data_IF_180572889509
#
_entry.id   IF_180572889509
#
_cell.length_a   1.000
_cell.length_b   1.000
_cell.length_c   1.000
_cell.angle_alpha   90.00
_cell.angle_beta   90.00
_cell.angle_gamma   90.00
#
_symmetry.space_group_name_H-M   'P 1'
#
loop_
_entity.id
_entity.type
_entity.pdbx_description
1 polymer ?
#
# COMPACT_ATOMS: atom_id res chain seq x y z
N UNK A 1 7.64 -29.63 3.73
CA UNK A 1 6.83 -28.50 2.94
C UNK A 1 5.70 -29.66 2.99
N UNK A 2 4.66 -29.05 4.28
CA UNK A 2 2.98 -29.43 4.19
C UNK A 2 2.51 -28.41 3.94
N UNK A 3 2.02 -28.88 2.81
CA UNK A 3 0.42 -28.51 2.27
C UNK A 3 -0.11 -27.10 2.83
N UNK A 4 -0.53 -26.08 1.94
CA UNK A 4 -1.28 -24.56 1.93
C UNK A 4 -2.27 -25.39 1.45
N UNK A 5 -3.65 -25.11 1.65
CA UNK A 5 -4.79 -25.73 1.37
C UNK A 5 -4.62 -25.24 -0.24
N UNK A 6 -4.65 -26.56 -1.18
CA UNK A 6 -4.54 -26.46 -2.40
C UNK A 6 -6.05 -26.65 -2.69
N UNK A 7 -6.64 -25.43 -2.55
CA UNK A 7 -7.89 -25.17 -3.24
C UNK A 7 -8.14 -25.07 -4.71
N UNK A 8 -8.43 -26.10 -5.25
CA UNK A 8 -8.52 -26.57 -6.32
C UNK A 8 -8.92 -25.26 -7.37
N UNK A 9 -8.24 -24.65 -8.61
CA UNK A 9 -8.48 -23.96 -9.24
C UNK A 9 -9.70 -23.37 -9.37
N UNK A 10 -10.66 -22.45 -8.71
CA UNK A 10 -12.01 -22.73 -8.94
C UNK A 10 -12.81 -22.30 -9.94
N UNK A 11 -13.76 -23.58 -10.35
CA UNK A 11 -13.75 -23.48 -11.91
C UNK A 11 -14.02 -21.76 -12.41
N UNK A 12 -13.47 -21.29 -12.74
CA UNK A 12 -13.47 -20.27 -13.76
C UNK A 12 -14.55 -20.21 -15.19
N UNK A 13 -15.10 -19.38 -14.97
CA UNK A 13 -16.07 -19.28 -16.12
C UNK A 13 -15.57 -19.05 -17.38
N UNK A 14 -15.58 -20.62 -17.98
CA UNK A 14 -15.69 -20.55 -19.64
C UNK A 14 -14.62 -20.30 -19.81
N UNK A 15 -13.14 -20.38 -19.60
CA UNK A 15 -11.86 -19.95 -20.04
C UNK A 15 -10.66 -20.82 -19.42
N UNK A 16 -10.18 -21.49 -20.19
CA UNK A 16 -8.98 -22.36 -19.86
C UNK A 16 -8.03 -20.90 -18.63
N UNK A 17 -7.79 -22.25 -17.64
CA UNK A 17 -6.57 -21.14 -16.72
C UNK A 17 -5.83 -21.07 -17.17
N UNK A 18 -4.73 -19.80 -17.08
CA UNK A 18 -3.61 -19.45 -17.85
C UNK A 18 -2.54 -20.28 -16.73
N UNK A 19 -1.85 -20.39 -17.82
CA UNK A 19 -0.38 -21.18 -16.88
C UNK A 19 0.23 -20.16 -16.10
N UNK A 20 1.25 -20.43 -14.93
CA UNK A 20 1.89 -19.96 -14.26
C UNK A 20 2.78 -19.15 -14.72
N UNK A 21 3.34 -19.36 -15.49
CA UNK A 21 4.64 -18.63 -16.30
C UNK A 21 3.30 -17.15 -17.23
N UNK A 22 2.47 -17.87 -17.86
CA UNK A 22 1.62 -16.61 -18.72
C UNK A 22 1.03 -15.71 -17.25
N UNK A 23 0.66 -15.77 -16.45
CA UNK A 23 0.17 -15.04 -15.32
C UNK A 23 1.14 -14.11 -14.42
N UNK A 24 2.69 -15.03 -14.07
CA UNK A 24 3.81 -14.46 -14.07
C UNK A 24 4.39 -13.15 -14.81
N UNK A 25 4.33 -13.72 -16.12
CA UNK A 25 4.54 -12.39 -17.13
C UNK A 25 3.52 -11.14 -16.94
N UNK A 26 2.26 -11.82 -17.15
CA UNK A 26 1.49 -10.65 -17.23
C UNK A 26 1.65 -9.75 -15.43
N UNK A 27 1.69 -10.40 -14.77
CA UNK A 27 2.25 -9.50 -13.37
C UNK A 27 3.21 -8.75 -13.94
N UNK A 28 4.29 -9.03 -14.07
CA UNK A 28 5.68 -8.19 -14.44
C UNK A 28 5.06 -7.18 -15.29
N UNK A 29 4.51 -7.57 -16.39
CA UNK A 29 4.43 -6.91 -17.25
C UNK A 29 3.58 -5.27 -16.83
N UNK A 30 2.15 -5.98 -15.80
CA UNK A 30 1.02 -5.01 -14.80
C UNK A 30 2.12 -4.05 -13.84
N UNK A 31 3.35 -4.88 -13.49
CA UNK A 31 4.41 -3.96 -12.30
C UNK A 31 4.97 -2.75 -13.32
N UNK A 32 5.70 -2.94 -14.74
CA UNK A 32 6.20 -2.32 -15.49
C UNK A 32 5.04 -0.80 -15.77
N UNK A 33 3.93 -1.32 -15.93
CA UNK A 33 2.77 -0.04 -16.27
C UNK A 33 1.60 0.36 -15.40
N UNK A 34 2.01 -0.06 -14.72
CA UNK A 34 0.91 0.32 -13.49
C UNK A 34 0.81 1.78 -12.78
N UNK A 35 0.55 2.98 -13.49
CA UNK A 35 1.05 3.73 -13.44
C UNK A 35 -0.37 4.76 -13.01
N UNK A 36 -0.80 5.63 -12.64
CA UNK A 36 -2.05 6.54 -12.47
C UNK A 36 -3.23 6.42 -10.83
N UNK A 37 -1.74 6.16 -9.90
CA UNK A 37 -2.48 5.71 -8.90
C UNK A 37 -3.73 4.62 -8.72
N UNK A 38 -3.81 4.76 -7.32
CA UNK A 38 -5.35 3.57 -7.05
C UNK A 38 -5.76 2.90 -8.45
N UNK A 39 -6.62 4.16 -8.25
CA UNK A 39 -8.01 4.35 -9.34
C UNK A 39 -7.32 3.70 -11.04
N UNK A 40 -6.33 3.92 -10.99
CA UNK A 40 -5.40 3.34 -12.90
C UNK A 40 -5.30 2.62 -12.77
N UNK A 41 -4.66 1.92 -11.48
CA UNK A 41 -4.13 0.62 -11.27
C UNK A 41 -5.05 -0.23 -11.19
N UNK A 42 -6.37 0.11 -10.33
CA UNK A 42 -7.44 -0.88 -10.30
C UNK A 42 -8.20 -1.27 -11.98
N UNK A 43 -8.22 0.09 -12.50
CA UNK A 43 -9.18 0.00 -14.06
C UNK A 43 -7.86 -0.73 -14.61
N UNK A 44 -6.75 -0.50 -14.46
CA UNK A 44 -5.85 -1.10 -15.94
C UNK A 44 -5.51 -2.97 -15.19
N UNK A 45 -5.94 -3.52 -14.20
CA UNK A 45 -5.94 -4.79 -13.74
C UNK A 45 -7.28 -5.48 -14.07
N UNK A 46 -8.42 -4.19 -14.09
CA UNK A 46 -10.15 -4.85 -14.73
C UNK A 46 -10.19 -4.80 -15.86
N UNK A 47 -9.39 -4.09 -16.93
CA UNK A 47 -9.47 -3.83 -18.20
C UNK A 47 -8.58 -5.25 -18.80
N UNK A 48 -7.82 -5.83 -18.26
CA UNK A 48 -6.66 -7.10 -18.25
C UNK A 48 -7.30 -8.29 -17.86
N UNK A 49 -7.60 -7.83 -16.83
CA UNK A 49 -8.24 -9.62 -16.08
C UNK A 49 -9.75 -9.56 -16.75
N UNK A 50 -10.34 -9.08 -16.44
CA UNK A 50 -11.78 -9.64 -16.86
C UNK A 50 -12.23 -9.08 -18.38
N UNK A 51 -11.74 -7.67 -18.75
CA UNK A 51 -12.16 -7.79 -20.36
C UNK A 51 -10.84 -8.30 -21.41
N UNK A 52 -9.93 -8.34 -21.49
CA UNK A 52 -9.14 -8.80 -22.44
C UNK A 52 -9.23 -10.37 -22.28
N UNK A 53 -8.42 -10.63 -20.89
CA UNK A 53 -8.36 -12.44 -20.62
C UNK A 53 -9.18 -12.65 -20.08
N UNK A 54 -9.99 -12.42 -19.54
CA UNK A 54 -11.37 -13.15 -18.96
C UNK A 54 -10.81 -14.12 -18.08
N UNK A 55 -9.76 -14.03 -16.99
CA UNK A 55 -9.02 -14.74 -15.89
C UNK A 55 -9.77 -14.61 -15.07
N UNK A 56 -10.54 -13.74 -14.88
CA UNK A 56 -12.15 -13.70 -13.98
C UNK A 56 -13.17 -12.77 -14.14
N UNK A 57 -14.19 -13.07 -13.69
CA UNK A 57 -15.07 -12.73 -14.06
C UNK A 57 -15.63 -11.23 -13.24
N UNK A 58 -16.59 -10.43 -13.83
CA UNK A 58 -16.81 -9.30 -12.85
C UNK A 58 -17.31 -8.76 -11.62
N UNK A 59 -18.23 -9.87 -11.34
CA UNK A 59 -18.64 -10.64 -10.15
C UNK A 59 -17.52 -10.95 -8.81
N UNK A 60 -16.35 -11.63 -9.25
CA UNK A 60 -15.42 -12.01 -8.86
C UNK A 60 -14.70 -11.26 -8.40
N UNK A 61 -14.19 -10.01 -9.88
CA UNK A 61 -13.19 -9.22 -9.15
C UNK A 61 -13.85 -7.80 -8.62
N UNK A 62 -15.16 -7.64 -9.01
CA UNK A 62 -15.59 -6.88 -7.64
C UNK A 62 -15.67 -7.14 -6.09
N UNK A 63 -16.04 -8.69 -6.20
CA UNK A 63 -15.77 -9.45 -4.84
C UNK A 63 -14.78 -9.17 -4.09
N UNK A 64 -13.58 -9.02 -4.88
CA UNK A 64 -12.14 -9.10 -4.47
C UNK A 64 -12.12 -7.90 -3.91
N UNK A 65 -12.24 -6.88 -4.82
CA UNK A 65 -11.80 -5.08 -5.21
C UNK A 65 -12.69 -4.75 -3.45
N UNK A 66 -13.77 -5.43 -3.32
CA UNK A 66 -14.51 -4.93 -2.20
C UNK A 66 -13.85 -5.52 -0.80
N UNK A 67 -13.70 -6.82 -0.78
CA UNK A 67 -12.84 -7.19 0.19
C UNK A 67 -11.61 -6.50 0.49
N UNK A 68 -10.43 -6.46 -0.44
CA UNK A 68 -9.41 -5.64 -0.35
C UNK A 68 -9.37 -4.03 -0.07
N UNK A 69 -10.80 -3.08 -0.11
CA UNK A 69 -11.27 -2.05 0.04
C UNK A 69 -11.57 -2.26 2.01
N UNK A 70 -11.76 -3.53 2.75
CA UNK A 70 -12.07 -3.57 4.08
C UNK A 70 -10.37 -3.30 4.60
N UNK A 71 -9.71 -4.20 3.75
CA UNK A 71 -8.22 -4.35 4.26
C UNK A 71 -7.59 -2.90 4.33
N UNK A 72 -6.31 -2.91 5.52
CA UNK A 72 -5.28 -2.09 6.24
C UNK A 72 -4.36 -2.11 4.87
N UNK A 73 -3.96 -1.35 3.73
CA UNK A 73 -3.05 -1.47 3.11
C UNK A 73 -3.24 -0.92 1.70
N UNK A 74 -1.90 -0.89 0.66
CA UNK A 74 -2.63 -0.54 -0.75
C UNK A 74 -3.51 -1.46 -1.48
N UNK A 75 -4.94 -1.08 -2.05
CA UNK A 75 -5.65 -1.84 -2.22
C UNK A 75 -5.35 -2.49 -3.46
N UNK A 76 -5.04 -1.66 -4.48
CA UNK A 76 -4.16 -2.35 -6.07
C UNK A 76 -3.33 -3.92 -5.54
N UNK A 77 -2.53 -3.30 -4.94
CA UNK A 77 -1.17 -5.04 -4.83
C UNK A 77 -2.01 -5.95 -4.14
N UNK A 78 -2.96 -5.19 -2.77
CA UNK A 78 -4.14 -6.44 -2.16
C UNK A 78 -5.01 -7.21 -3.42
N UNK A 79 -5.02 -6.49 -4.36
CA UNK A 79 -6.54 -7.43 -5.21
C UNK A 79 -5.33 -8.30 -6.47
N UNK A 80 -4.26 -7.49 -6.95
CA UNK A 80 -3.33 -8.06 -7.46
C UNK A 80 -2.66 -9.35 -6.88
N UNK A 81 -2.42 -9.41 -5.39
CA UNK A 81 -2.17 -10.78 -4.27
C UNK A 81 -3.13 -11.85 -4.87
N UNK A 82 -4.42 -10.89 -4.40
CA UNK A 82 -5.91 -11.83 -4.30
C UNK A 82 -5.79 -12.40 -5.82
N UNK A 83 -5.83 -12.01 -6.84
CA UNK A 83 -6.45 -12.23 -8.17
C UNK A 83 -5.08 -13.70 -8.29
N UNK A 84 -4.06 -12.97 -8.45
CA UNK A 84 -2.56 -14.70 -8.24
C UNK A 84 -2.89 -15.47 -7.63
N UNK A 85 -3.68 -15.22 -5.84
CA UNK A 85 -3.63 -16.23 -5.06
C UNK A 85 -4.50 -16.72 -5.60
N UNK A 86 -5.95 -16.47 -6.38
CA UNK A 86 -7.00 -17.34 -6.83
C UNK A 86 -6.53 -18.05 -8.24
N UNK A 87 -5.85 -18.08 -9.15
CA UNK A 87 -5.20 -18.18 -9.90
C UNK A 87 -4.32 -19.59 -9.43
N UNK A 88 -3.02 -19.61 -8.58
CA UNK A 88 -2.64 -20.09 -8.81
C UNK A 88 -1.52 -20.66 -6.73
N UNK A 89 -2.77 -20.41 -6.23
CA UNK A 89 -3.02 -20.43 -4.81
C UNK A 89 -1.65 -19.55 -4.44
N UNK A 90 -1.22 -20.01 -3.38
CA UNK A 90 0.20 -18.95 -2.61
C UNK A 90 1.34 -18.41 -3.05
N UNK A 91 1.79 -19.55 -4.43
CA UNK A 91 2.83 -19.08 -5.28
C UNK A 91 1.99 -17.86 -6.24
N UNK A 92 1.01 -18.28 -6.85
CA UNK A 92 0.46 -17.08 -7.70
C UNK A 92 0.03 -15.88 -6.75
N UNK A 93 -0.46 -15.90 -5.58
CA UNK A 93 -0.78 -14.50 -4.96
C UNK A 93 0.80 -14.12 -4.54
N UNK A 94 1.81 -14.55 -4.04
CA UNK A 94 3.11 -14.28 -3.60
C UNK A 94 3.83 -13.81 -5.02
N UNK A 95 3.79 -13.99 -6.07
CA UNK A 95 4.66 -13.72 -7.18
C UNK A 95 3.67 -12.20 -7.98
N UNK A 96 2.30 -12.29 -7.99
CA UNK A 96 1.47 -11.34 -7.93
C UNK A 96 1.99 -10.22 -7.47
N UNK A 97 1.46 -9.99 -5.72
CA UNK A 97 1.97 -8.94 -5.00
C UNK A 97 3.48 -8.91 -5.53
N UNK A 98 3.84 -9.36 -5.26
CA UNK A 98 5.37 -8.95 -5.02
C UNK A 98 6.22 -8.30 -6.82
N UNK A 99 5.82 -9.02 -8.01
CA UNK A 99 5.68 -8.21 -9.39
C UNK A 99 5.27 -7.13 -9.44
N UNK A 100 3.66 -7.29 -8.89
CA UNK A 100 3.62 -5.54 -9.12
C UNK A 100 3.94 -4.23 -8.20
N UNK A 101 5.08 -4.60 -7.29
CA UNK A 101 5.72 -3.97 -6.32
C UNK A 101 7.21 -3.82 -6.53
N UNK A 102 8.05 -4.86 -7.43
CA UNK A 102 9.12 -4.82 -7.33
C UNK A 102 9.70 -3.87 -7.92
N UNK A 103 8.99 -4.34 -9.50
CA UNK A 103 10.03 -2.87 -10.89
C UNK A 103 9.76 -1.67 -10.25
N UNK A 104 8.37 -1.04 -9.33
CA UNK A 104 8.22 0.18 -8.70
C UNK A 104 9.53 0.59 -8.17
N UNK A 105 9.75 -0.04 -7.09
CA UNK A 105 10.70 -0.30 -5.89
C UNK A 105 12.17 0.09 -6.58
N UNK A 106 12.66 -0.62 -7.12
CA UNK A 106 13.96 -0.86 -8.08
C UNK A 106 13.89 0.98 -8.60
N UNK A 107 12.80 1.18 -9.37
CA UNK A 107 12.86 2.73 -10.04
C UNK A 107 13.09 3.56 -8.78
N UNK A 108 12.23 3.09 -7.64
CA UNK A 108 12.24 4.67 -6.44
C UNK A 108 13.53 4.42 -5.72
N UNK A 109 13.86 3.17 -5.49
CA UNK A 109 15.27 3.39 -4.92
C UNK A 109 16.61 4.03 -5.88
N UNK A 110 16.76 3.72 -6.86
CA UNK A 110 17.21 4.49 -8.03
C UNK A 110 17.12 6.26 -7.93
N UNK A 111 15.46 6.39 -8.17
CA UNK A 111 15.66 7.78 -7.78
C UNK A 111 15.92 8.22 -6.21
N UNK A 112 16.03 7.76 -5.08
CA UNK A 112 16.31 7.97 -4.22
C UNK A 112 17.49 8.25 -3.38
N UNK A 113 18.77 7.25 -4.69
CA UNK A 113 19.62 7.12 -4.81
C UNK A 113 20.53 8.53 -5.43
N UNK A 114 20.05 9.20 -6.68
CA UNK A 114 20.04 10.27 -7.48
C UNK A 114 19.98 11.15 -6.80
N UNK A 115 18.99 11.22 -5.71
CA UNK A 115 18.07 12.55 -5.18
C UNK A 115 19.37 12.53 -4.53
N UNK A 116 19.75 11.58 -3.27
CA UNK A 116 20.62 11.72 -2.20
C UNK A 116 22.03 12.44 -3.18
N UNK A 117 22.60 11.89 -4.31
CA UNK A 117 23.67 12.42 -4.73
C UNK A 117 23.87 13.98 -5.51
N UNK A 118 22.52 14.11 -5.97
CA UNK A 118 22.69 15.22 -7.29
C UNK A 118 21.94 15.96 -6.74
N UNK A 119 20.79 16.01 -5.81
CA UNK A 119 19.42 17.04 -5.35
C UNK A 119 19.55 18.20 -5.30
N UNK A 120 20.88 18.46 -4.88
CA UNK A 120 21.61 20.02 -4.59
C UNK A 120 22.29 20.64 -5.77
N UNK A 121 22.07 20.19 -6.85
CA UNK A 121 22.58 20.75 -8.55
C UNK A 121 21.75 21.96 -8.94
N UNK A 122 21.62 22.66 -9.06
CA UNK A 122 20.35 23.57 -9.46
C UNK A 122 20.49 23.55 -10.64
N UNK A 123 20.28 22.52 -11.77
CA UNK A 123 19.76 21.94 -12.70
C UNK A 123 18.35 21.00 -11.75
N UNK A 124 19.33 20.04 -10.67
CA UNK A 124 18.16 19.16 -10.31
C UNK A 124 16.98 19.93 -9.12
N UNK A 125 17.30 21.10 -8.55
CA UNK A 125 16.48 21.92 -7.96
C UNK A 125 14.94 22.20 -8.68
N UNK A 126 15.64 22.77 -10.18
CA UNK A 126 15.01 23.62 -10.75
C UNK A 126 14.20 22.55 -11.10
N UNK A 127 14.35 21.23 -11.91
CA UNK A 127 13.46 20.32 -12.15
C UNK A 127 12.46 19.64 -11.06
N UNK A 128 13.07 19.27 -9.68
CA UNK A 128 12.18 19.59 -8.62
C UNK A 128 11.13 20.37 -8.24
N UNK A 129 11.30 22.01 -8.63
CA UNK A 129 10.13 22.75 -8.83
C UNK A 129 9.48 22.47 -9.91
N UNK A 130 9.27 22.09 -11.13
CA UNK A 130 8.71 21.78 -11.75
C UNK A 130 7.79 20.51 -11.21
N UNK A 131 8.30 19.20 -11.02
CA UNK A 131 7.86 18.18 -10.43
C UNK A 131 6.80 18.60 -9.26
N UNK A 132 7.05 19.55 -7.90
CA UNK A 132 6.44 20.02 -6.69
C UNK A 132 5.16 21.01 -7.27
N UNK A 133 5.15 21.78 -8.21
CA UNK A 133 4.27 22.54 -9.30
C UNK A 133 3.18 20.98 -9.64
N UNK A 134 3.69 20.73 -10.20
CA UNK A 134 2.53 19.23 -10.74
C UNK A 134 1.94 18.10 -9.88
N UNK A 135 3.10 17.91 -8.89
CA UNK A 135 2.51 17.09 -7.25
C UNK A 135 1.63 18.28 -6.97
N UNK A 136 1.36 19.08 -6.43
CA UNK A 136 0.39 20.25 -5.63
C UNK A 136 -0.91 20.55 -6.58
N UNK A 137 -0.67 20.01 -8.36
CA UNK A 137 -2.41 20.21 -9.39
C UNK A 137 -2.65 18.66 -8.98
N UNK A 138 -1.65 18.00 -8.77
CA UNK A 138 -2.00 16.31 -8.68
C UNK A 138 -2.58 16.05 -7.08
N UNK A 139 -2.01 16.03 -5.92
CA UNK A 139 -2.92 16.24 -4.71
C UNK A 139 -4.31 16.84 -4.31
N UNK A 140 -4.25 18.31 -5.26
CA UNK A 140 -5.62 19.56 -5.43
C UNK A 140 -6.34 18.66 -6.06
N UNK A 141 -6.21 17.76 -6.88
CA UNK A 141 -7.21 17.12 -7.57
C UNK A 141 -7.50 16.08 -7.15
N UNK A 142 -6.51 14.89 -6.64
CA UNK A 142 -7.05 14.30 -5.70
C UNK A 142 -7.76 14.47 -4.87
N UNK A 143 -7.48 15.13 -3.62
CA UNK A 143 -8.90 16.01 -2.68
C UNK A 143 -9.89 16.13 -3.04
N UNK A 144 -10.17 17.41 -4.61
CA UNK A 144 -11.13 17.24 -4.82
C UNK A 144 -11.84 16.01 -5.43
N UNK A 145 -11.46 15.35 -5.80
CA UNK A 145 -11.57 13.84 -6.22
C UNK A 145 -12.40 13.41 -5.28
N UNK A 146 -11.92 12.97 -4.05
CA UNK A 146 -12.03 12.31 -2.79
C UNK A 146 -13.46 13.30 -2.28
N UNK A 147 -13.25 14.68 -2.55
CA UNK A 147 -14.12 15.21 -1.65
C UNK A 147 -15.76 15.13 -2.21
N UNK A 148 -15.60 15.53 -3.41
CA UNK A 148 -16.71 14.99 -4.25
C UNK A 148 -17.58 13.60 -4.04
N UNK A 149 -16.33 12.66 -3.92
CA UNK A 149 -16.81 11.30 -3.88
C UNK A 149 -17.27 10.95 -2.48
N UNK A 150 -16.21 11.41 -1.18
CA UNK A 150 -17.11 11.10 0.07
C UNK A 150 -18.13 12.18 0.77
N UNK A 151 -17.68 13.50 0.13
CA UNK A 151 -18.69 14.57 1.63
C UNK A 151 -19.97 14.64 0.69
N UNK A 152 -21.08 13.80 1.14
CA UNK A 152 -22.45 13.88 -0.15
C UNK A 152 -23.48 15.03 0.57
N UNK A 153 -23.16 15.03 2.29
CA UNK A 153 -24.22 15.85 3.00
C UNK A 153 -23.20 16.45 4.06
N UNK A 154 -24.36 17.52 4.73
CA UNK A 154 -23.79 18.12 5.72
C UNK A 154 -22.81 17.77 6.76
N UNK A 155 -23.45 16.10 7.39
CA UNK A 155 -22.75 15.54 8.01
C UNK A 155 -21.38 15.16 7.96
N UNK A 156 -21.32 15.15 6.17
CA UNK A 156 -19.64 14.47 6.13
C UNK A 156 -18.87 16.19 6.49
N UNK A 157 -19.43 17.07 5.60
CA UNK A 157 -18.32 18.16 5.66
C UNK A 157 -18.00 18.43 7.05
N UNK A 158 -19.19 18.22 8.19
CA UNK A 158 -19.01 18.50 9.74
C UNK A 158 -17.84 17.67 10.17
N UNK A 159 -17.62 16.39 9.95
CA UNK A 159 -16.82 15.47 10.03
C UNK A 159 -15.61 15.69 9.79
N UNK A 160 -15.38 16.24 8.22
CA UNK A 160 -14.23 16.53 7.23
C UNK A 160 -13.65 17.72 8.31
N UNK A 161 -14.66 18.84 8.40
CA UNK A 161 -14.24 20.25 9.42
C UNK A 161 -13.61 19.83 10.18
N UNK A 162 -14.19 19.39 11.26
CA UNK A 162 -13.99 18.83 12.76
C UNK A 162 -12.76 18.35 12.88
N UNK A 163 -12.11 17.29 11.34
CA UNK A 163 -11.14 16.16 11.44
C UNK A 163 -10.02 17.27 11.05
N UNK A 164 -10.24 18.37 10.54
CA UNK A 164 -9.18 19.13 9.67
C UNK A 164 -8.85 20.58 10.88
N UNK A 165 -9.70 20.77 11.97
CA UNK A 165 -9.12 21.21 12.75
C UNK A 165 -8.51 20.70 13.98
N UNK A 166 -9.16 19.54 14.00
CA UNK A 166 -8.27 18.54 15.11
C UNK A 166 -6.75 18.38 14.99
N UNK A 167 -6.54 17.68 13.24
CA UNK A 167 -5.23 17.90 13.26
C UNK A 167 -4.33 19.01 13.12
N UNK A 168 -5.30 19.88 12.31
CA UNK A 168 -4.09 21.01 12.13
C UNK A 168 -4.13 22.45 13.26
N UNK A 169 -4.97 22.49 14.10
CA UNK A 169 -5.15 23.22 14.82
C UNK A 169 -4.47 23.00 16.21
N UNK A 170 -5.04 21.61 16.93
CA UNK A 170 -5.41 21.10 18.19
C UNK A 170 -4.18 19.98 18.10
N UNK A 171 -3.48 19.52 17.12
CA UNK A 171 -2.59 18.70 16.87
C UNK A 171 -2.74 17.04 17.38
N UNK A 172 -4.56 17.29 17.24
CA UNK A 172 -5.15 15.58 18.11
C UNK A 172 -4.36 14.52 16.45
N UNK A 173 -3.66 13.32 17.56
CA UNK A 173 -3.84 11.81 16.85
C UNK A 173 -3.99 11.61 15.76
N UNK A 174 -3.92 11.66 14.20
CA UNK A 174 -5.06 10.84 13.47
C UNK A 174 -5.52 9.37 13.59
N UNK A 175 -5.08 8.44 14.27
CA UNK A 175 -5.82 7.20 14.65
C UNK A 175 -7.37 7.88 15.86
N UNK A 176 -7.02 8.70 16.57
CA UNK A 176 -8.23 9.36 17.42
C UNK A 176 -9.36 10.14 16.62
N UNK A 177 -8.91 10.11 15.34
CA UNK A 177 -9.72 10.76 14.57
C UNK A 177 -10.46 9.72 13.97
N UNK A 178 -9.98 9.00 13.09
CA UNK A 178 -10.07 8.04 12.54
C UNK A 178 -11.17 7.09 13.59
N UNK A 179 -10.65 6.62 14.69
CA UNK A 179 -11.82 6.42 15.78
C UNK A 179 -13.37 7.50 15.60
N UNK A 180 -12.76 8.55 16.24
CA UNK A 180 -13.86 9.53 16.23
C UNK A 180 -15.06 9.31 14.94
N UNK A 181 -14.36 9.92 13.77
CA UNK A 181 -15.32 9.36 12.61
C UNK A 181 -15.85 7.70 12.26
N UNK A 182 -15.58 6.81 12.50
CA UNK A 182 -15.96 5.65 12.78
C UNK A 182 -16.94 5.72 13.61
N UNK A 183 -16.68 6.07 14.70
CA UNK A 183 -18.09 6.13 15.80
C UNK A 183 -19.54 7.05 15.05
N UNK A 184 -19.06 8.40 14.75
CA UNK A 184 -20.14 8.61 14.18
C UNK A 184 -20.88 8.05 12.76
N UNK A 185 -19.98 7.54 12.19
CA UNK A 185 -20.16 6.66 10.69
C UNK A 185 -21.36 5.77 11.41
N UNK A 186 -20.82 4.66 12.62
CA UNK A 186 -22.06 3.72 12.89
C UNK A 186 -23.05 4.53 13.57
N UNK A 187 -22.75 5.62 14.49
CA UNK A 187 -24.54 5.78 14.81
C UNK A 187 -25.27 6.82 14.12
N UNK A 188 -24.84 7.04 12.68
CA UNK A 188 -25.37 7.79 11.59
C UNK A 188 -26.09 6.87 10.79
N UNK A 189 -26.25 5.69 10.93
CA UNK A 189 -27.12 4.57 10.71
C UNK A 189 -26.83 4.43 8.94
N UNK A 190 -25.89 4.41 8.48
CA UNK A 190 -25.41 4.19 7.18
C UNK A 190 -26.08 2.99 6.34
N UNK A 191 -27.01 2.83 5.60
CA UNK A 191 -27.21 1.77 5.20
C UNK A 191 -26.41 0.96 4.14
N UNK A 192 -25.79 -0.02 4.41
CA UNK A 192 -25.21 -0.85 3.60
C UNK A 192 -25.89 -0.77 2.30
N UNK A 193 -24.78 -0.49 1.30
CA UNK A 193 -25.08 -0.91 -0.20
C UNK A 193 -25.39 -1.94 0.08
N UNK A 194 -26.48 -2.60 -0.92
CA UNK A 194 -26.84 -3.87 -1.21
C UNK A 194 -26.25 -4.39 -2.23
N UNK A 195 -24.83 -4.86 -2.10
CA UNK A 195 -23.72 -5.34 -2.85
C UNK A 195 -24.34 -6.68 -3.34
N UNK A 196 -24.46 -7.16 -4.47
CA UNK A 196 -25.43 -8.48 -4.52
C UNK A 196 -23.81 -9.19 -4.34
N UNK A 197 -23.63 -10.12 -2.92
CA UNK A 197 -22.89 -11.47 -2.59
C UNK A 197 -22.91 -11.78 -3.51
N UNK A 198 -21.81 -12.44 -5.04
CA UNK A 198 -21.70 -13.01 -5.48
C UNK A 198 -21.76 -14.74 -4.53
N UNK A 199 -22.07 -15.68 -4.69
CA UNK A 199 -22.36 -16.85 -4.53
C UNK A 199 -20.81 -18.02 -4.73
N UNK A 200 -20.05 -17.31 -4.02
CA UNK A 200 -18.93 -17.64 -3.69
C UNK A 200 -19.38 -18.79 -2.80
N UNK A 201 -18.58 -20.53 -3.38
CA UNK A 201 -18.40 -21.52 -2.35
C UNK A 201 -17.96 -21.27 -1.96
N UNK A 202 -18.54 -21.09 0.03
CA UNK A 202 -16.95 -20.83 1.15
C UNK A 202 -16.04 -22.33 1.39
N UNK A 203 -14.87 -21.91 0.83
CA UNK A 203 -13.62 -22.81 1.19
C UNK A 203 -14.05 -23.49 2.65
N UNK A 204 -14.30 -24.70 2.89
CA UNK A 204 -13.84 -24.99 4.19
C UNK A 204 -12.55 -25.03 4.70
N UNK A 205 -11.99 -23.65 5.31
CA UNK A 205 -10.91 -23.56 5.74
C UNK A 205 -11.44 -23.42 7.30
N UNK A 206 -10.50 -24.49 8.23
CA UNK A 206 -10.49 -24.47 9.42
C UNK A 206 -10.28 -23.31 10.57
N UNK A 207 -10.55 -23.27 11.32
CA UNK A 207 -10.11 -22.03 12.29
C UNK A 207 -8.81 -22.85 12.83
N UNK A 208 -8.22 -23.44 12.90
CA UNK A 208 -6.78 -23.92 12.81
C UNK A 208 -5.80 -23.94 11.52
N UNK A 209 -6.56 -23.87 10.66
CA UNK A 209 -5.37 -23.48 9.19
C UNK A 209 -5.55 -21.78 9.16
N UNK A 210 -5.97 -21.13 9.98
CA UNK A 210 -6.50 -19.41 9.79
C UNK A 210 -5.71 -18.95 10.79
N UNK A 211 -5.50 -20.23 11.88
CA UNK A 211 -4.30 -19.15 13.22
C UNK A 211 -3.36 -19.65 12.56
N UNK A 212 -2.77 -20.72 12.21
CA UNK A 212 -1.54 -21.32 11.36
C UNK A 212 -0.98 -20.12 10.35
N UNK A 213 -1.84 -19.70 9.12
CA UNK A 213 -1.63 -18.67 8.26
C UNK A 213 -1.19 -17.20 9.36
N UNK A 214 -2.00 -17.12 9.94
CA UNK A 214 -1.59 -15.86 10.90
C UNK A 214 -0.45 -15.94 11.70
N UNK A 215 -0.12 -16.41 12.43
CA UNK A 215 1.16 -17.04 13.03
C UNK A 215 2.22 -17.28 12.31
N UNK A 216 2.39 -17.73 11.08
CA UNK A 216 3.24 -17.87 10.12
C UNK A 216 4.05 -16.46 9.31
N UNK A 217 2.51 -15.54 9.01
CA UNK A 217 2.88 -14.21 8.69
C UNK A 217 3.12 -12.91 9.25
N UNK A 218 2.54 -13.44 10.99
CA UNK A 218 3.20 -12.47 12.09
C UNK A 218 4.71 -12.65 12.06
N UNK A 219 4.92 -13.91 12.31
CA UNK A 219 6.83 -14.51 12.05
C UNK A 219 7.39 -14.08 10.69
N UNK A 220 6.48 -13.71 9.76
CA UNK A 220 7.64 -13.39 8.39
C UNK A 220 7.64 -12.14 8.75
N UNK A 221 6.44 -10.96 9.20
CA UNK A 221 6.84 -9.92 9.20
C UNK A 221 7.68 -9.43 10.23
N UNK A 222 7.25 -9.69 11.52
CA UNK A 222 8.06 -9.16 12.68
C UNK A 222 9.40 -9.48 13.36
N UNK A 223 9.56 -10.89 12.87
CA UNK A 223 10.63 -11.22 13.05
C UNK A 223 12.17 -10.41 12.33
N UNK A 224 12.12 -10.34 11.37
CA UNK A 224 13.14 -9.42 10.73
C UNK A 224 13.20 -7.82 11.22
N UNK A 225 12.58 -7.27 11.61
CA UNK A 225 11.70 -6.07 12.50
C UNK A 225 12.52 -6.73 13.74
N UNK A 226 12.20 -7.14 14.62
CA UNK A 226 13.11 -7.70 15.71
C UNK A 226 14.52 -7.94 15.41
N UNK A 227 14.68 -8.57 14.52
CA UNK A 227 16.04 -8.57 14.04
C UNK A 227 16.87 -7.31 13.95
N UNK A 228 16.14 -6.36 13.15
CA UNK A 228 16.71 -4.92 13.26
C UNK A 228 16.92 -4.32 13.95
N UNK A 229 15.79 -3.97 15.28
CA UNK A 229 16.01 -3.86 16.03
C UNK A 229 17.07 -4.08 17.94
N UNK A 230 17.19 -5.35 17.43
CA UNK A 230 18.03 -6.38 18.45
C UNK A 230 19.61 -5.58 18.01
N UNK A 231 19.77 -5.69 16.71
CA UNK A 231 21.47 -5.50 15.95
C UNK A 231 22.02 -4.15 16.28
N UNK A 232 20.44 -3.19 15.84
CA UNK A 232 21.11 -1.79 15.89
C UNK A 232 20.61 -0.86 17.08
N UNK A 233 19.76 -1.64 18.12
CA UNK A 233 19.42 -0.63 19.19
C UNK A 233 18.15 -0.32 18.70
N UNK A 234 17.00 -0.19 20.30
CA UNK A 234 15.56 0.87 20.30
C UNK A 234 15.54 1.65 19.66
N UNK A 235 16.66 2.85 19.86
CA UNK A 235 16.62 3.84 19.02
C UNK A 235 17.49 4.24 17.68
N UNK A 236 17.97 3.40 17.27
CA UNK A 236 18.09 3.35 15.96
C UNK A 236 17.37 3.77 14.92
N UNK A 237 17.71 4.55 13.83
CA UNK A 237 16.62 4.77 12.50
C UNK A 237 16.35 3.67 11.74
N UNK A 238 16.60 2.70 11.72
CA UNK A 238 16.54 1.53 11.29
C UNK A 238 15.24 0.99 11.76
N UNK A 239 15.34 0.96 13.33
CA UNK A 239 14.09 0.15 13.49
C UNK A 239 13.50 1.00 13.95
N UNK A 240 13.16 2.69 14.28
CA UNK A 240 12.27 3.60 14.33
C UNK A 240 11.68 3.35 12.88
N UNK A 241 11.98 3.43 11.60
CA UNK A 241 11.51 3.14 10.07
C UNK A 241 10.70 1.87 10.40
N UNK A 242 11.31 0.71 10.95
CA UNK A 242 10.73 -0.71 10.92
C UNK A 242 9.30 -0.19 11.51
N UNK A 243 9.32 0.27 13.07
CA UNK A 243 7.97 0.27 13.89
C UNK A 243 6.89 1.19 13.02
N UNK A 244 7.51 2.18 12.88
CA UNK A 244 6.43 3.43 11.84
C UNK A 244 5.93 2.80 10.72
N UNK A 245 6.22 2.38 10.09
CA UNK A 245 6.03 1.42 8.73
C UNK A 245 4.62 0.64 9.02
N UNK A 246 5.08 -0.14 10.36
CA UNK A 246 4.72 -1.34 10.59
C UNK A 246 3.06 -0.81 11.05
N UNK A 247 3.00 0.89 11.96
CA UNK A 247 2.13 1.15 12.61
C UNK A 247 1.29 1.73 11.24
N UNK A 248 2.06 2.37 10.27
CA UNK A 248 1.00 2.73 8.72
C UNK A 248 0.70 1.99 8.04
N UNK A 249 1.56 0.66 8.12
CA UNK A 249 -0.02 -0.63 7.02
C UNK A 249 -0.66 -1.11 7.83
N UNK A 250 -0.65 -0.91 9.00
CA UNK A 250 -2.17 -1.55 9.97
C UNK A 250 -3.03 -0.32 10.00
N UNK A 251 -2.81 1.30 10.14
CA UNK A 251 -3.64 2.63 10.01
C UNK A 251 -4.21 2.79 8.46
N UNK A 252 -3.77 2.09 7.76
CA UNK A 252 -4.55 2.50 6.34
C UNK A 252 -5.37 2.01 5.49
N UNK A 253 -6.17 2.62 6.03
CA UNK A 253 -7.29 2.17 5.42
C UNK A 253 -7.98 3.62 4.29
N UNK A 254 -8.74 2.58 3.24
CA UNK A 254 -9.40 4.04 2.10
C UNK A 254 -8.17 4.51 1.29
N UNK A 255 -6.86 4.38 0.74
CA UNK A 255 -6.02 4.23 0.18
C UNK A 255 -4.67 5.29 0.13
N UNK A 256 -3.77 5.28 -0.46
CA UNK A 256 -2.46 5.29 -0.42
C UNK A 256 -2.42 7.20 0.01
N UNK A 257 -3.64 8.46 -0.97
CA UNK A 257 -3.24 9.20 -0.04
C UNK A 257 -3.97 9.80 1.61
N UNK A 258 -4.53 8.71 1.95
CA UNK A 258 -5.23 9.43 3.74
C UNK A 258 -3.46 8.93 4.60
N UNK A 259 -2.84 7.76 4.10
CA UNK A 259 -1.87 7.53 4.73
C UNK A 259 -0.24 8.96 4.30
N UNK A 260 0.03 9.27 3.42
CA UNK A 260 0.75 9.75 2.67
C UNK A 260 0.47 11.24 3.79
N UNK A 261 -0.89 12.04 4.07
CA UNK A 261 -1.25 12.85 4.83
C UNK A 261 -0.34 12.34 6.70
N UNK A 262 -1.10 11.59 6.55
CA UNK A 262 -0.48 11.56 8.19
C UNK A 262 1.15 10.90 7.85
N UNK A 263 1.66 10.62 7.39
CA UNK A 263 3.12 10.64 7.19
C UNK A 263 3.74 11.22 6.57
N UNK A 264 3.65 12.43 6.30
CA UNK A 264 4.21 13.73 5.63
C UNK A 264 4.02 14.47 7.45
N UNK A 265 3.43 14.26 8.21
CA UNK A 265 3.45 15.13 9.33
C UNK A 265 4.39 14.40 10.09
N UNK A 266 3.72 13.25 10.13
CA UNK A 266 5.17 12.48 11.47
C UNK A 266 6.60 12.83 11.18
N UNK A 267 7.13 12.14 9.73
CA UNK A 267 7.94 12.28 9.20
C UNK A 267 8.67 13.84 9.19
N UNK A 268 8.20 14.59 9.12
CA UNK A 268 8.96 16.12 9.38
C UNK A 268 8.86 16.90 10.04
N UNK A 269 7.72 16.63 11.06
CA UNK A 269 7.73 17.28 12.39
C UNK A 269 8.02 16.55 13.37
N UNK A 270 7.51 15.21 13.26
CA UNK A 270 8.35 14.41 14.63
C UNK A 270 9.38 13.87 14.98
N UNK A 271 9.64 13.19 13.38
CA UNK A 271 11.00 12.36 13.36
C UNK A 271 11.88 13.22 12.60
N UNK A 272 11.28 14.46 12.11
CA UNK A 272 12.44 15.29 10.98
C UNK A 272 13.25 14.57 10.50
N UNK A 273 13.15 13.35 10.03
CA UNK A 273 14.06 12.40 8.83
C UNK A 273 14.31 13.28 7.43
N UNK A 274 12.73 14.00 7.11
CA UNK A 274 12.98 14.92 5.85
C UNK A 274 12.41 16.08 6.19
N UNK A 275 12.35 17.12 5.35
CA UNK A 275 11.93 18.45 5.26
C UNK A 275 10.81 18.53 4.57
N UNK A 276 10.08 19.58 4.83
CA UNK A 276 8.59 19.13 3.87
C UNK A 276 8.60 19.71 2.49
N UNK A 277 9.59 20.52 1.96
CA UNK A 277 9.74 20.05 0.36
C UNK A 277 10.51 18.74 -0.16
N UNK A 278 11.12 17.95 0.79
CA UNK A 278 11.88 16.72 0.21
C UNK A 278 10.26 15.66 0.13
N UNK A 279 9.33 15.45 0.82
CA UNK A 279 8.06 15.12 1.74
C UNK A 279 7.34 15.29 -0.29
N UNK A 280 7.45 16.60 -0.43
CA UNK A 280 6.86 16.96 -1.90
C UNK A 280 7.86 16.01 -2.59
N UNK A 281 9.15 16.17 -2.68
CA UNK A 281 9.67 15.60 -3.51
C UNK A 281 9.35 14.44 -4.20
N UNK A 282 9.55 13.53 -2.90
CA UNK A 282 9.07 12.27 -3.10
C UNK A 282 7.67 11.70 -3.82
N UNK A 283 6.91 12.32 -3.16
CA UNK A 283 4.94 12.19 -3.90
C UNK A 283 5.91 12.21 -5.05
N UNK A 284 6.21 13.62 -5.57
CA UNK A 284 6.47 13.63 -7.07
C UNK A 284 6.83 12.56 -7.87
N UNK A 285 8.18 11.98 -7.02
CA UNK A 285 8.87 10.97 -7.49
C UNK A 285 7.99 10.28 -7.83
N UNK A 286 6.85 8.94 -6.67
CA UNK A 286 6.09 8.04 -6.77
C UNK A 286 5.03 8.50 -7.92
N UNK A 287 4.30 9.31 -7.67
CA UNK A 287 3.40 9.76 -9.25
C UNK A 287 4.01 9.67 -10.16
N UNK A 288 5.09 9.87 -10.63
CA UNK A 288 5.69 9.24 -12.09
C UNK A 288 6.42 8.36 -12.06
N UNK A 289 6.36 7.21 -11.37
CA UNK A 289 6.95 6.20 -10.99
C UNK A 289 5.78 4.51 -11.33
N UNK A 290 6.14 3.86 -11.98
CA UNK A 290 5.64 2.78 -11.81
C UNK A 290 5.14 2.01 -10.65
N UNK A 291 3.87 1.39 -9.78
CA UNK A 291 3.65 0.73 -8.69
C UNK A 291 2.67 1.63 -7.86
N UNK A 292 2.75 1.17 -7.02
CA UNK A 292 1.78 2.03 -5.75
C UNK A 292 2.23 2.97 -5.15
N UNK A 293 1.34 3.91 -4.86
CA UNK A 293 1.64 5.35 -5.01
C UNK A 293 2.54 5.06 -3.77
N UNK A 294 2.07 3.85 -2.40
CA UNK A 294 2.74 4.16 -1.44
C UNK A 294 4.31 3.91 -1.34
N UNK A 295 4.76 3.58 -2.26
CA UNK A 295 6.50 3.68 -2.74
C UNK A 295 6.88 4.64 -2.35
N UNK A 296 6.15 6.03 -2.00
CA UNK A 296 6.91 7.07 -1.63
C UNK A 296 8.13 6.84 0.04
N UNK A 297 7.33 5.99 0.58
CA UNK A 297 7.57 5.35 1.85
C UNK A 297 9.04 4.91 1.32
N UNK A 298 9.20 4.21 0.41
CA UNK A 298 10.40 3.98 0.45
C UNK A 298 11.43 5.07 0.12
N UNK A 299 11.37 6.03 -0.29
CA UNK A 299 12.13 7.42 -1.20
C UNK A 299 12.18 8.18 0.90
N UNK A 300 11.20 7.93 1.67
CA UNK A 300 11.50 8.63 3.03
C UNK A 300 12.71 7.79 3.98
N UNK A 301 12.31 6.00 3.77
CA UNK A 301 13.04 5.12 4.67
C UNK A 301 14.59 5.38 4.01
N UNK A 302 15.11 5.68 2.58
CA UNK A 302 16.41 5.69 2.01
C UNK A 302 16.80 6.97 2.85
N UNK A 303 15.89 7.66 2.95
CA UNK A 303 16.78 9.28 3.22
C UNK A 303 16.54 9.29 4.80
N UNK A 304 15.76 9.12 5.31
CA UNK A 304 16.07 8.94 6.77
C UNK A 304 17.08 7.96 7.35
N UNK A 305 17.36 6.66 6.54
CA UNK A 305 18.60 6.12 6.97
C UNK A 305 20.05 6.67 6.55
N UNK A 306 19.49 6.83 5.03
CA UNK A 306 21.11 7.69 4.16
C UNK A 306 21.90 8.79 5.39
N UNK A 307 20.76 9.70 6.32
CA UNK A 307 21.75 10.47 7.06
C UNK A 307 21.47 10.26 8.50
N UNK A 308 20.86 9.84 8.94
CA UNK A 308 20.89 9.18 10.61
C UNK A 308 21.35 7.66 10.81
N UNK A 309 21.66 6.81 9.83
CA UNK A 309 21.87 5.56 10.00
C UNK A 309 23.40 5.81 10.15
N UNK A 310 23.98 6.47 10.30
CA UNK A 310 25.43 6.52 10.81
C UNK A 310 26.25 5.19 9.75
N UNK A 311 27.79 5.09 9.77
CA UNK A 311 28.59 4.50 9.49
C UNK A 311 28.61 4.31 7.21
N UNK A 312 28.27 3.79 6.91
CA UNK A 312 28.24 3.72 5.33
C UNK A 312 27.03 4.30 5.01
N UNK A 313 26.60 5.73 4.52
CA UNK A 313 25.25 6.13 4.26
C UNK A 313 24.75 5.67 3.32
N UNK A 314 25.13 5.16 2.03
CA UNK A 314 24.58 4.46 0.84
C UNK A 314 24.22 2.98 1.53
N UNK A 315 24.94 2.45 2.31
CA UNK A 315 24.24 1.05 3.08
C UNK A 315 23.22 1.48 3.85
N UNK A 316 23.27 2.35 4.88
CA UNK A 316 22.40 2.42 5.46
C UNK A 316 20.61 3.27 4.94
N UNK A 317 21.19 3.91 3.99
CA UNK A 317 19.86 4.45 3.17
C UNK A 317 19.13 2.89 1.84
N UNK A 318 20.02 2.38 1.53
CA UNK A 318 19.64 0.81 1.14
C UNK A 318 18.44 0.12 2.19
N UNK A 319 19.17 0.10 3.19
CA UNK A 319 18.53 -0.77 4.52
C UNK A 319 17.96 -0.22 4.88
N UNK A 320 17.38 1.01 5.01
CA UNK A 320 16.04 1.98 5.28
C UNK A 320 14.94 1.78 4.12
N UNK A 321 15.22 1.75 2.99
CA UNK A 321 14.35 1.20 1.87
C UNK A 321 13.98 -0.07 1.91
N UNK A 322 14.88 -0.90 1.93
CA UNK A 322 14.40 -2.39 2.36
C UNK A 322 13.31 -2.77 3.79
N UNK A 323 13.78 -1.92 4.56
CA UNK A 323 13.10 -2.31 6.10
C UNK A 323 11.89 -1.84 5.74
N UNK A 324 11.95 -0.63 4.89
CA UNK A 324 10.64 0.27 4.97
C UNK A 324 9.44 -0.90 4.01
N UNK A 325 10.00 -1.14 2.79
CA UNK A 325 9.15 -2.22 1.74
C UNK A 325 8.58 -3.52 2.57
N UNK A 326 9.54 -3.74 3.59
CA UNK A 326 8.89 -5.00 4.41
C UNK A 326 8.30 -4.54 5.32
N UNK A 327 8.22 -3.45 6.05
CA UNK A 327 7.57 -3.03 7.04
C UNK A 327 6.04 -2.89 6.80
N UNK A 328 6.33 -2.41 5.41
CA UNK A 328 4.93 -2.01 4.46
C UNK A 328 3.73 -2.70 3.84
N UNK A 329 4.90 -3.83 3.15
CA UNK A 329 4.12 -4.82 2.62
C UNK A 329 4.03 -6.24 2.68
N UNK A 330 4.66 -6.44 3.64
CA UNK A 330 4.47 -7.71 4.45
C UNK A 330 3.13 -8.11 5.09
N UNK A 331 2.48 -6.98 5.90
CA UNK A 331 1.03 -7.13 6.15
C UNK A 331 0.01 -7.49 5.47
N UNK A 332 0.50 -7.13 4.26
CA UNK A 332 -0.68 -7.20 2.49
C UNK A 332 -0.79 -8.30 2.72
N UNK A 333 0.12 -9.44 2.39
CA UNK A 333 0.02 -10.74 2.49
C UNK A 333 -0.49 -11.51 3.61
N UNK A 334 -0.42 -11.19 4.57
CA UNK A 334 -0.71 -11.45 5.91
C UNK A 334 -2.55 -11.74 5.89
N UNK A 335 -2.97 -10.59 5.77
CA UNK A 335 -3.90 -9.98 5.82
C UNK A 335 -5.19 -10.99 4.62
N UNK A 336 -4.35 -10.87 3.08
CA UNK A 336 -4.97 -11.68 2.22
C UNK A 336 -4.80 -13.15 2.34
N UNK A 337 -3.88 -13.71 2.59
CA UNK A 337 -3.87 -15.30 2.94
C UNK A 337 -4.54 -15.46 3.83
N UNK A 338 -4.92 -15.09 4.98
CA UNK A 338 -5.62 -15.22 6.13
C UNK A 338 -7.66 -15.16 5.73
N UNK A 339 -7.59 -14.13 4.82
CA UNK A 339 -8.97 -13.96 4.93
C UNK A 339 -9.55 -14.17 3.55
N UNK A 340 -8.55 -14.05 2.15
CA UNK A 340 -8.96 -14.54 0.79
C UNK A 340 -9.75 -15.71 0.71
N UNK A 341 -9.11 -16.92 1.54
CA UNK A 341 -9.84 -18.56 1.71
C UNK A 341 -11.81 -18.45 1.49
N UNK A 342 -12.07 -16.99 2.29
CA UNK A 342 -13.77 -16.91 3.22
C UNK A 342 -14.51 -15.96 1.78
#
# INVERSE_FOLDING_TARGET
MPDAPTIAPANIGGAQPPTFAEAARLWARIGLINFGGPAGQIALMHRTLVDEKKWIDEGRYLSALNFCMLLPGPEAMQLATYVGWRLHGLKGGLTAGLLFVAPGAVVVLVLSALYAAFGKLPLAEALFLGVKAAVLAIVVEALLRIARRALKGQADWLVASAAFIGIFLLKVPFPLIVIAAALVGFWSGGRAADVPLASAQPASVTMGQTLRTVAIWLAIWIVPLAVVRFLFGPGHVLSEIGWFFSKLAVMTFGGAYAVLAYMAQDVVEHYRWLHAGEMLDGLGLAETTPGPLILVTEFVGFLAAFREGGGNAWAMGVLGALVTLWATFAPCFLWIFAGAPY
#
